data_IF_230980198497
#
_entry.id   IF_230980198497
#
_cell.length_a   1.000
_cell.length_b   1.000
_cell.length_c   1.000
_cell.angle_alpha   90.00
_cell.angle_beta   90.00
_cell.angle_gamma   90.00
#
_symmetry.space_group_name_H-M   'P 1'
#
loop_
_entity.id
_entity.type
_entity.pdbx_description
1 polymer ?
#
# COMPACT_ATOMS: atom_id res chain seq x y z
N UNK A 1 -19.56 -14.18 36.67
CA UNK A 1 -19.57 -13.42 35.44
C UNK A 1 -19.53 -11.87 35.91
N UNK A 2 -18.74 -11.43 36.06
CA UNK A 2 -18.98 -9.76 35.87
C UNK A 2 -19.40 -9.26 34.65
N UNK A 3 -20.59 -8.96 34.59
CA UNK A 3 -21.13 -7.84 33.40
C UNK A 3 -19.71 -6.83 33.38
N UNK A 4 -19.01 -6.42 32.71
CA UNK A 4 -18.07 -5.31 32.49
C UNK A 4 -19.16 -4.30 31.99
N UNK A 5 -19.75 -3.09 32.77
CA UNK A 5 -19.95 -2.29 32.33
C UNK A 5 -19.65 -1.59 31.29
N UNK A 6 -20.02 -0.94 29.91
CA UNK A 6 -19.36 -0.38 29.64
C UNK A 6 -19.89 0.92 29.87
N UNK A 7 -18.85 2.08 29.91
CA UNK A 7 -18.66 3.40 30.61
C UNK A 7 -19.68 3.87 30.47
N UNK A 8 -20.69 4.53 30.80
CA UNK A 8 -21.41 5.88 30.25
C UNK A 8 -21.06 7.12 29.60
N UNK A 9 -21.52 7.11 28.13
CA UNK A 9 -20.62 7.93 27.50
C UNK A 9 -21.20 9.48 27.66
N UNK A 10 -21.44 9.66 29.25
CA UNK A 10 -21.85 10.63 29.87
C UNK A 10 -21.00 10.84 31.18
N UNK A 11 -19.63 10.36 31.03
CA UNK A 11 -18.34 10.21 32.12
C UNK A 11 -16.95 10.62 31.61
N UNK A 12 -17.21 10.50 29.91
CA UNK A 12 -16.04 10.00 29.32
C UNK A 12 -15.92 11.56 28.49
N UNK A 13 -14.69 12.59 29.43
CA UNK A 13 -14.32 14.14 28.69
C UNK A 13 -14.33 13.80 26.96
N UNK A 14 -15.19 13.99 25.75
CA UNK A 14 -14.90 13.91 24.76
C UNK A 14 -14.16 15.53 24.68
N UNK A 15 -12.77 15.12 24.18
CA UNK A 15 -12.06 15.79 23.50
C UNK A 15 -11.81 15.58 22.14
N UNK A 16 -12.39 16.26 20.76
CA UNK A 16 -12.47 16.08 19.84
C UNK A 16 -10.95 16.94 19.46
N UNK A 17 -10.05 16.15 19.12
CA UNK A 17 -8.73 16.65 18.44
C UNK A 17 -9.25 17.19 17.02
N UNK A 18 -9.65 18.08 16.62
CA UNK A 18 -9.33 19.02 15.68
C UNK A 18 -8.72 18.33 14.37
N UNK A 19 -7.79 17.34 14.33
CA UNK A 19 -7.47 16.67 12.82
C UNK A 19 -8.62 16.68 12.03
N UNK A 20 -9.18 17.95 11.73
CA UNK A 20 -10.03 18.03 10.89
C UNK A 20 -9.90 17.48 9.54
N UNK A 21 -11.03 17.54 9.10
CA UNK A 21 -11.34 16.91 7.40
C UNK A 21 -9.84 17.30 6.49
N UNK A 22 -8.96 18.56 6.40
CA UNK A 22 -8.29 18.93 5.85
C UNK A 22 -7.14 19.43 6.86
N UNK A 23 -6.12 18.90 7.32
CA UNK A 23 -5.09 18.92 8.10
C UNK A 23 -3.87 19.08 7.93
N UNK A 24 -2.67 20.27 7.99
CA UNK A 24 -1.28 20.04 7.44
C UNK A 24 -0.61 18.81 7.52
N UNK A 25 -0.90 18.33 9.10
CA UNK A 25 0.05 17.20 9.06
C UNK A 25 -0.74 16.23 8.43
N UNK A 26 -2.36 15.55 7.72
CA UNK A 26 -2.55 14.35 7.05
C UNK A 26 -1.95 14.69 5.51
N UNK A 27 -1.51 13.59 5.18
CA UNK A 27 -1.41 13.16 3.54
C UNK A 27 -2.33 13.52 3.05
N UNK A 28 -4.00 12.82 3.32
CA UNK A 28 -5.36 12.70 3.02
C UNK A 28 -5.97 12.95 3.94
N UNK A 29 -7.51 13.47 3.58
CA UNK A 29 -8.81 14.34 4.47
C UNK A 29 -8.90 12.98 4.85
N UNK A 30 -9.19 12.54 6.19
CA UNK A 30 -10.46 12.37 7.50
C UNK A 30 -10.05 12.49 8.68
N UNK A 31 -11.48 11.87 9.36
CA UNK A 31 -11.56 12.65 10.66
C UNK A 31 -11.28 11.85 12.06
N UNK A 32 -10.29 12.19 12.92
CA UNK A 32 -10.60 11.03 13.91
C UNK A 32 -11.17 11.45 14.80
N UNK A 33 -12.40 10.94 15.88
CA UNK A 33 -12.62 11.43 17.48
C UNK A 33 -11.66 10.52 18.59
N UNK A 34 -11.42 11.24 19.24
CA UNK A 34 -10.75 10.88 20.40
C UNK A 34 -11.48 10.85 21.49
N UNK A 35 -11.85 9.46 22.04
CA UNK A 35 -12.84 9.45 23.99
C UNK A 35 -11.21 9.18 25.11
N UNK A 36 -10.91 10.11 25.77
CA UNK A 36 -10.02 10.44 26.63
C UNK A 36 -10.67 10.54 27.90
N UNK A 37 -9.91 9.63 28.97
CA UNK A 37 -9.79 9.97 30.15
C UNK A 37 -8.53 9.57 30.89
N UNK A 38 -8.23 11.16 31.76
CA UNK A 38 -7.06 11.07 32.25
C UNK A 38 -5.83 11.24 30.81
N UNK A 39 -5.97 11.97 29.81
CA UNK A 39 -4.99 11.88 28.68
C UNK A 39 -4.76 10.52 27.72
N UNK A 40 -5.56 9.37 28.79
CA UNK A 40 -5.45 8.01 28.09
C UNK A 40 -6.89 8.18 27.07
N UNK A 41 -6.23 7.96 25.40
CA UNK A 41 -7.38 7.26 25.08
C UNK A 41 -8.17 5.84 25.44
N UNK A 42 -9.45 6.35 25.35
CA UNK A 42 -9.73 4.77 25.95
C UNK A 42 -10.98 4.16 24.58
N UNK A 43 -11.33 5.32 23.74
CA UNK A 43 -11.67 4.89 22.45
C UNK A 43 -11.41 5.65 21.28
N UNK A 44 -11.16 4.93 20.07
CA UNK A 44 -10.86 5.89 18.67
C UNK A 44 -12.04 5.83 17.86
N UNK A 45 -12.41 6.53 17.01
CA UNK A 45 -13.25 6.72 16.03
C UNK A 45 -12.62 7.25 14.86
N UNK A 46 -11.98 6.85 13.56
CA UNK A 46 -11.81 7.12 11.98
C UNK A 46 -13.32 6.77 10.99
N UNK A 47 -13.15 8.46 10.30
CA UNK A 47 -14.48 8.57 9.67
C UNK A 47 -13.85 8.81 8.59
N UNK A 48 -14.20 8.39 7.65
CA UNK A 48 -13.75 8.21 6.36
C UNK A 48 -14.67 8.63 5.14
N UNK A 49 -14.13 8.65 3.94
CA UNK A 49 -15.69 8.87 2.83
C UNK A 49 -15.21 10.44 2.07
N UNK A 50 -14.30 11.16 2.93
CA UNK A 50 -13.83 12.58 2.54
C UNK A 50 -13.73 12.58 0.70
N UNK A 51 -12.87 12.08 0.57
CA UNK A 51 -12.06 11.02 -0.53
C UNK A 51 -13.23 10.37 -1.70
N UNK A 52 -14.64 10.36 -1.40
CA UNK A 52 -15.61 9.20 -2.15
C UNK A 52 -15.50 9.89 -3.50
N UNK A 53 -15.05 9.20 -4.59
CA UNK A 53 -15.34 9.20 -6.20
C UNK A 53 -15.90 8.81 -6.95
N UNK A 54 -16.64 7.25 -6.31
CA UNK A 54 -17.58 6.75 -6.64
C UNK A 54 -16.51 5.69 -8.10
N UNK A 55 -15.42 5.12 -7.64
CA UNK A 55 -14.77 4.71 -9.20
C UNK A 55 -15.14 3.18 -9.54
N UNK A 56 -15.56 2.42 -8.71
CA UNK A 56 -16.36 0.87 -8.81
C UNK A 56 -17.49 1.50 -9.88
N UNK A 57 -18.35 2.71 -9.48
CA UNK A 57 -19.82 3.15 -9.94
C UNK A 57 -19.48 3.54 -11.49
N UNK A 58 -17.98 3.82 -11.39
CA UNK A 58 -17.50 4.52 -12.92
C UNK A 58 -17.24 3.72 -13.87
N UNK A 59 -16.83 2.58 -13.24
CA UNK A 59 -16.66 0.78 -13.75
C UNK A 59 -17.65 0.92 -14.72
N UNK A 60 -19.02 0.78 -13.74
CA UNK A 60 -19.83 -0.44 -14.57
C UNK A 60 -20.43 0.28 -15.89
N UNK A 61 -20.66 -0.78 -16.83
CA UNK A 61 -20.64 -0.71 -18.51
C UNK A 61 -19.56 -0.12 -19.05
N UNK A 62 -18.10 0.46 -18.67
CA UNK A 62 -17.41 0.90 -19.35
C UNK A 62 -16.88 -0.60 -20.23
N UNK A 63 -16.06 -0.17 -20.85
CA UNK A 63 -15.03 -1.20 -22.13
C UNK A 63 -13.98 -1.50 -20.61
N UNK A 64 -13.81 -2.38 -21.06
CA UNK A 64 -12.77 -3.34 -20.19
C UNK A 64 -11.22 -2.73 -19.64
N UNK A 65 -10.96 -2.45 -21.11
CA UNK A 65 -9.68 -1.67 -20.92
C UNK A 65 -9.75 -0.19 -20.06
N UNK A 66 -11.00 0.68 -20.17
CA UNK A 66 -11.14 1.92 -20.27
C UNK A 66 -11.40 1.80 -18.65
N UNK A 67 -12.29 0.67 -18.06
CA UNK A 67 -12.07 0.23 -16.64
C UNK A 67 -11.00 0.32 -15.92
N UNK A 68 -10.19 -1.00 -16.82
CA UNK A 68 -8.69 -1.02 -16.09
C UNK A 68 -8.36 -0.04 -16.26
N UNK A 69 -7.69 1.02 -16.89
CA UNK A 69 -7.16 1.79 -16.98
C UNK A 69 -7.88 3.37 -15.77
N UNK A 70 -9.37 3.35 -15.29
CA UNK A 70 -9.85 3.67 -14.52
C UNK A 70 -9.07 3.76 -13.20
N UNK A 71 -8.36 2.14 -13.14
CA UNK A 71 -8.27 2.09 -12.01
C UNK A 71 -7.20 2.29 -11.33
N UNK A 72 -6.58 3.17 -11.93
CA UNK A 72 -5.08 3.64 -11.20
C UNK A 72 -5.43 5.19 -10.49
N UNK A 73 -7.10 5.53 -10.49
CA UNK A 73 -7.58 7.20 -9.79
C UNK A 73 -7.72 6.90 -8.53
N UNK A 74 -7.65 5.15 -8.21
CA UNK A 74 -8.16 4.81 -6.94
C UNK A 74 -7.41 5.40 -5.77
N UNK A 75 -5.74 5.17 -6.35
CA UNK A 75 -4.77 5.55 -5.23
C UNK A 75 -3.91 6.09 -5.93
N UNK A 76 -3.09 7.38 -5.44
CA UNK A 76 -2.09 8.29 -6.20
C UNK A 76 -1.00 7.41 -5.50
N UNK A 77 -0.89 6.46 -4.38
CA UNK A 77 0.81 5.96 -4.00
C UNK A 77 0.87 4.49 -4.46
N UNK A 78 -0.13 3.78 -5.09
CA UNK A 78 0.01 2.77 -5.29
C UNK A 78 -1.19 2.52 -7.13
N UNK A 79 -0.98 2.97 -7.48
CA UNK A 79 -1.74 3.41 -9.32
C UNK A 79 -1.35 2.74 -9.47
N UNK A 80 0.20 2.01 -10.18
CA UNK A 80 0.44 0.64 -10.74
C UNK A 80 -0.23 -0.72 -10.15
N UNK A 81 -0.18 -1.07 -8.99
CA UNK A 81 -0.71 -2.08 -8.32
C UNK A 81 -2.11 -2.24 -8.66
N UNK A 82 -3.26 -1.18 -8.35
CA UNK A 82 -4.12 -1.22 -9.08
C UNK A 82 -4.84 -1.13 -10.49
N UNK A 83 -4.01 -0.57 -11.61
CA UNK A 83 -4.11 -1.12 -12.86
C UNK A 83 -3.26 -2.59 -13.01
N UNK A 84 -2.54 -3.05 -12.18
CA UNK A 84 -2.37 -4.22 -12.66
C UNK A 84 -3.00 -5.40 -12.28
N UNK A 85 -3.54 -5.34 -11.00
CA UNK A 85 -3.99 -6.14 -10.81
C UNK A 85 -5.87 -6.46 -11.01
N UNK A 86 -6.29 -4.88 -12.09
CA UNK A 86 -7.27 -4.95 -12.57
C UNK A 86 -7.14 -5.81 -13.63
N UNK A 87 -6.07 -5.96 -14.34
CA UNK A 87 -5.26 -6.07 -15.96
C UNK A 87 -5.90 -7.57 -15.54
N UNK A 88 -5.09 -8.22 -14.18
CA UNK A 88 -5.20 -9.61 -14.04
C UNK A 88 -6.50 -10.15 -13.90
N UNK A 89 -7.28 -9.55 -13.18
CA UNK A 89 -8.66 -10.10 -13.05
C UNK A 89 -9.31 -10.41 -14.98
N UNK A 90 -8.93 -9.26 -15.72
CA UNK A 90 -9.29 -9.58 -16.66
C UNK A 90 -8.59 -11.10 -17.73
N UNK A 91 -7.23 -10.90 -17.68
CA UNK A 91 -5.93 -11.92 -18.14
C UNK A 91 -6.94 -13.30 -17.35
N UNK A 92 -6.88 -13.52 -16.03
CA UNK A 92 -7.51 -14.85 -15.56
C UNK A 92 -8.92 -15.26 -16.40
N UNK A 93 -10.25 -14.13 -16.38
CA UNK A 93 -10.71 -14.63 -17.10
C UNK A 93 -10.85 -14.97 -18.72
N UNK A 94 -10.15 -14.26 -19.22
CA UNK A 94 -10.05 -14.55 -20.64
C UNK A 94 -9.01 -15.67 -20.71
N UNK A 95 -8.24 -16.08 -20.05
CA UNK A 95 -7.36 -17.34 -19.87
C UNK A 95 -6.17 -16.98 -21.09
N UNK A 96 -5.84 -15.31 -20.40
CA UNK A 96 -4.43 -14.58 -21.27
C UNK A 96 -3.58 -14.90 -20.63
N UNK A 97 -2.57 -15.97 -21.46
CA UNK A 97 -1.06 -16.15 -21.21
C UNK A 97 -0.29 -14.60 -21.54
N UNK A 98 0.74 -14.28 -20.72
CA UNK A 98 1.29 -13.22 -21.05
C UNK A 98 2.66 -13.38 -21.35
N UNK A 99 3.38 -12.63 -22.43
CA UNK A 99 4.99 -12.64 -22.66
C UNK A 99 5.30 -12.66 -21.47
N UNK A 100 6.53 -13.62 -20.73
CA UNK A 100 7.49 -13.37 -19.46
C UNK A 100 8.34 -12.12 -19.41
N UNK A 101 9.03 -11.90 -20.22
CA UNK A 101 9.31 -10.08 -20.33
C UNK A 101 8.59 -9.16 -19.65
N UNK A 102 7.40 -9.55 -20.23
CA UNK A 102 5.96 -8.25 -20.11
C UNK A 102 5.98 -8.66 -18.14
N UNK A 103 5.48 -9.82 -17.73
CA UNK A 103 5.97 -10.27 -16.03
C UNK A 103 6.73 -9.27 -15.06
N UNK A 104 8.38 -10.09 -16.05
CA UNK A 104 9.34 -8.95 -15.37
C UNK A 104 8.97 -7.60 -15.32
N UNK A 105 8.53 -6.84 -16.16
CA UNK A 105 8.64 -5.39 -16.26
C UNK A 105 7.19 -5.01 -15.12
N UNK A 106 6.56 -5.56 -15.29
CA UNK A 106 5.64 -5.47 -14.20
C UNK A 106 6.12 -5.84 -13.20
N UNK A 107 6.56 -6.19 -12.67
CA UNK A 107 7.88 -6.78 -11.05
C UNK A 107 8.65 -5.65 -10.99
N UNK A 108 9.18 -5.28 -11.90
CA UNK A 108 10.48 -4.34 -11.46
C UNK A 108 9.11 -2.86 -11.39
N UNK A 109 7.84 -2.90 -12.07
CA UNK A 109 7.42 -1.63 -12.00
C UNK A 109 6.47 -1.48 -10.82
N UNK A 110 6.04 -2.84 -10.47
CA UNK A 110 5.25 -3.12 -8.89
C UNK A 110 6.59 -2.72 -7.55
N UNK A 111 7.65 -3.67 -7.68
CA UNK A 111 8.72 -2.92 -6.78
C UNK A 111 8.96 -1.66 -6.55
N UNK A 112 9.58 -1.08 -7.66
CA UNK A 112 9.77 0.22 -7.21
C UNK A 112 8.52 1.24 -6.96
N UNK A 113 7.45 1.21 -6.70
CA UNK A 113 6.34 1.27 -6.23
C UNK A 113 6.43 1.00 -4.93
N UNK A 114 6.44 0.19 -4.63
CA UNK A 114 6.88 -0.54 -3.44
C UNK A 114 7.89 0.47 -2.55
N UNK A 115 8.89 0.86 -3.22
CA UNK A 115 10.46 1.32 -2.48
C UNK A 115 9.68 3.06 -2.46
N UNK A 116 8.98 3.60 -3.83
CA UNK A 116 8.42 4.72 -3.64
C UNK A 116 7.69 4.86 -2.21
N UNK A 117 6.47 3.94 -1.99
CA UNK A 117 5.98 3.70 -0.89
C UNK A 117 6.50 4.17 0.28
N UNK A 118 7.09 3.06 0.81
CA UNK A 118 7.92 2.86 1.89
C UNK A 118 8.68 4.01 2.28
N UNK A 119 9.45 4.78 1.34
CA UNK A 119 9.89 6.10 1.47
C UNK A 119 8.85 6.96 1.91
N UNK A 120 7.57 7.28 1.22
CA UNK A 120 7.05 8.20 1.42
C UNK A 120 6.48 7.75 3.27
N UNK A 121 6.12 6.88 3.22
CA UNK A 121 6.16 6.37 5.11
C UNK A 121 7.26 6.63 5.75
N UNK A 122 7.99 6.43 5.57
CA UNK A 122 9.17 6.60 6.12
C UNK A 122 9.21 8.57 6.20
N UNK A 123 9.34 9.46 5.20
CA UNK A 123 9.21 10.78 5.26
C UNK A 123 8.07 11.08 6.35
N UNK A 124 6.77 10.93 6.15
CA UNK A 124 5.46 11.17 6.91
C UNK A 124 5.40 10.74 8.21
N UNK A 125 6.06 9.49 8.57
CA UNK A 125 6.12 9.01 10.15
C UNK A 125 7.95 10.11 10.75
N UNK A 126 8.81 9.98 10.26
CA UNK A 126 9.76 11.67 10.73
C UNK A 126 8.81 12.26 11.00
N UNK A 127 8.18 13.18 9.43
CA UNK A 127 7.51 14.04 10.05
C UNK A 127 6.40 14.51 11.08
N UNK A 128 5.63 13.35 11.57
CA UNK A 128 4.65 13.09 12.69
C UNK A 128 5.77 12.89 13.88
N UNK A 129 7.07 12.65 14.15
CA UNK A 129 7.62 12.56 14.84
C UNK A 129 8.53 13.78 15.11
N UNK A 130 8.43 14.65 14.19
CA UNK A 130 8.91 16.04 14.74
C UNK A 130 10.70 16.11 13.59
N UNK A 131 10.97 14.91 13.22
CA UNK A 131 12.00 15.24 12.67
C UNK A 131 12.29 15.20 11.23
N UNK A 132 12.28 16.27 10.95
CA UNK A 132 11.88 17.12 9.36
C UNK A 132 13.30 16.86 8.81
N UNK A 133 14.89 17.00 9.40
CA UNK A 133 15.66 16.21 8.79
C UNK A 133 15.41 14.83 8.00
N UNK A 134 15.13 14.22 8.77
CA UNK A 134 14.84 12.81 8.17
C UNK A 134 13.62 12.68 7.39
N UNK A 135 13.01 13.55 7.81
CA UNK A 135 11.70 13.53 6.27
C UNK A 135 12.39 13.76 5.02
N UNK A 136 12.93 15.05 4.89
CA UNK A 136 13.60 15.33 4.01
C UNK A 136 14.36 14.54 2.89
N UNK A 137 15.80 13.68 4.24
CA UNK A 137 16.06 12.73 3.94
C UNK A 137 15.43 11.50 2.59
N UNK A 138 14.54 11.26 3.41
CA UNK A 138 13.54 9.84 3.03
C UNK A 138 12.93 10.02 1.40
N UNK A 139 12.28 11.89 1.33
CA UNK A 139 12.17 12.32 0.37
C UNK A 139 13.53 12.38 -0.99
N UNK A 140 14.51 12.49 -0.64
CA UNK A 140 15.75 12.70 -1.24
C UNK A 140 15.92 11.56 -2.00
N UNK A 141 15.90 10.28 -1.20
CA UNK A 141 15.63 8.72 -1.46
C UNK A 141 14.74 8.70 -2.35
N UNK A 142 13.45 9.01 -2.04
CA UNK A 142 12.41 8.64 -3.03
C UNK A 142 12.43 9.26 -4.21
N UNK A 143 13.46 10.28 -4.38
CA UNK A 143 13.07 10.64 -5.80
C UNK A 143 13.87 9.83 -7.24
N UNK A 144 15.05 9.27 -6.59
CA UNK A 144 15.82 8.54 -7.74
C UNK A 144 14.57 7.34 -8.01
N UNK A 145 13.80 6.86 -7.18
CA UNK A 145 12.52 5.77 -7.37
C UNK A 145 12.00 6.67 -8.23
N UNK A 146 11.09 7.82 -8.06
CA UNK A 146 9.91 8.61 -8.90
C UNK A 146 10.66 8.94 -10.02
N UNK A 147 11.89 9.04 -10.61
CA UNK A 147 12.85 9.58 -11.57
C UNK A 147 12.93 8.03 -12.67
N UNK A 148 13.19 6.72 -11.65
CA UNK A 148 12.92 5.35 -12.87
C UNK A 148 11.94 5.31 -12.83
N UNK A 149 10.20 5.15 -12.23
CA UNK A 149 9.41 5.31 -12.32
C UNK A 149 8.71 6.20 -13.81
N UNK A 150 9.61 7.49 -13.35
CA UNK A 150 9.06 8.70 -15.02
C UNK A 150 9.47 7.74 -16.24
N UNK A 151 10.67 7.25 -16.10
CA UNK A 151 11.44 7.05 -17.06
C UNK A 151 10.55 5.65 -17.93
N UNK A 152 10.38 5.15 -17.00
CA UNK A 152 9.58 3.75 -17.49
C UNK A 152 8.03 4.23 -17.94
N UNK A 153 7.57 4.28 -17.32
CA UNK A 153 5.85 4.83 -17.16
C UNK A 153 5.71 5.88 -17.99
N UNK A 154 6.35 7.21 -18.15
CA UNK A 154 6.56 8.39 -18.54
C UNK A 154 5.70 8.99 -17.70
N UNK A 155 5.26 8.86 -16.25
CA UNK A 155 4.59 9.74 -15.80
C UNK A 155 5.31 9.18 -13.80
N UNK A 156 4.89 10.22 -13.02
CA UNK A 156 5.49 10.40 -11.70
C UNK A 156 4.68 9.55 -11.16
N UNK A 157 3.24 9.71 -11.07
CA UNK A 157 2.31 8.93 -10.08
C UNK A 157 1.61 7.91 -10.69
N UNK A 158 1.12 8.51 -12.15
CA UNK A 158 0.02 7.39 -13.25
C UNK A 158 0.83 6.76 -14.36
N UNK A 159 1.27 5.68 -14.04
CA UNK A 159 2.20 4.89 -14.75
C UNK A 159 1.57 4.26 -16.28
N UNK A 160 0.53 3.96 -16.01
CA UNK A 160 -0.38 3.10 -17.16
C UNK A 160 0.38 2.30 -18.16
N UNK A 161 0.96 1.32 -17.09
CA UNK A 161 2.38 0.57 -17.30
C UNK A 161 1.54 -1.00 -18.25
N UNK A 162 0.44 -1.45 -17.42
CA UNK A 162 -0.15 -2.53 -17.83
C UNK A 162 -1.65 -2.52 -18.25
N UNK A 163 -1.59 -3.44 -19.47
CA UNK A 163 -2.41 -3.60 -20.41
C UNK A 163 -2.82 -5.10 -20.65
N UNK A 164 -4.07 -5.69 -20.73
CA UNK A 164 -4.35 -6.92 -21.37
C UNK A 164 -3.24 -7.25 -22.17
N UNK A 165 -3.07 -8.59 -21.73
CA UNK A 165 -2.09 -9.03 -22.62
C UNK A 165 -0.91 -8.81 -21.99
N UNK A 166 -0.26 -7.79 -21.21
CA UNK A 166 1.65 -7.34 -21.01
C UNK A 166 1.25 -5.94 -20.42
N UNK A 167 2.41 -5.30 -20.99
CA UNK A 167 2.75 -4.15 -20.90
C UNK A 167 2.78 -3.06 -21.79
N UNK A 168 2.64 -1.91 -21.73
CA UNK A 168 2.03 -0.91 -22.73
C UNK A 168 4.06 -0.78 -23.47
N UNK A 169 3.80 -0.85 -24.87
CA UNK A 169 5.40 -0.78 -25.54
C UNK A 169 6.30 0.44 -25.33
N UNK A 170 6.13 1.58 -24.95
CA UNK A 170 6.60 2.48 -24.08
C UNK A 170 7.39 2.36 -22.89
N UNK A 171 6.97 1.07 -22.08
CA UNK A 171 7.46 0.58 -20.85
C UNK A 171 8.53 -0.25 -20.88
N UNK A 172 9.18 -0.59 -22.19
CA UNK A 172 9.73 -1.81 -22.74
C UNK A 172 11.32 -1.17 -22.03
N UNK A 173 11.92 -2.18 -21.48
CA UNK A 173 13.32 -2.06 -21.11
C UNK A 173 14.70 -2.07 -21.89
N UNK A 174 15.28 -1.16 -22.62
CA UNK A 174 16.19 -0.98 -22.99
C UNK A 174 17.49 -1.18 -22.42
N UNK A 175 18.61 -1.40 -23.02
CA UNK A 175 20.45 -1.47 -22.29
C UNK A 175 20.25 -0.07 -21.55
N UNK A 176 19.97 0.94 -22.10
CA UNK A 176 20.04 2.33 -21.02
C UNK A 176 19.15 2.22 -20.02
N UNK A 177 18.17 2.12 -20.35
CA UNK A 177 17.16 2.22 -18.89
C UNK A 177 17.08 0.99 -17.66
N UNK A 178 17.75 -0.28 -18.46
CA UNK A 178 18.40 -1.29 -17.28
C UNK A 178 19.30 -0.80 -16.47
N UNK A 179 20.33 -0.42 -16.98
CA UNK A 179 21.70 0.80 -16.60
C UNK A 179 21.14 1.59 -15.46
N UNK A 180 20.15 2.62 -15.89
CA UNK A 180 20.27 3.28 -15.30
C UNK A 180 19.09 2.93 -14.01
N UNK A 181 18.23 1.79 -13.89
CA UNK A 181 17.47 1.14 -12.50
C UNK A 181 18.48 0.72 -12.14
N UNK A 182 19.49 -0.16 -12.41
CA UNK A 182 20.59 -0.53 -11.30
C UNK A 182 21.31 0.20 -11.12
N UNK A 183 21.76 1.53 -11.52
CA UNK A 183 22.23 2.96 -10.95
C UNK A 183 21.58 3.06 -9.74
N UNK A 184 20.24 3.64 -9.59
CA UNK A 184 19.23 4.07 -9.13
C UNK A 184 19.11 2.75 -7.91
N UNK A 185 19.40 2.17 -8.26
CA UNK A 185 18.77 0.48 -6.97
C UNK A 185 20.36 0.69 -6.11
N UNK A 186 21.57 1.00 -7.05
CA UNK A 186 22.87 1.40 -5.65
C UNK A 186 22.75 2.48 -4.98
N UNK A 187 22.12 3.71 -5.57
CA UNK A 187 22.38 4.91 -4.81
C UNK A 187 20.81 4.48 -3.33
N UNK A 188 20.10 4.22 -4.06
CA UNK A 188 19.00 3.42 -2.87
C UNK A 188 19.09 3.10 -1.67
N UNK A 189 20.24 1.72 -2.35
CA UNK A 189 20.63 0.78 -1.32
C UNK A 189 21.47 2.00 -0.24
N UNK A 190 22.48 2.24 -0.45
CA UNK A 190 23.27 3.49 -0.24
C UNK A 190 22.61 4.64 0.62
N UNK A 191 21.24 4.72 0.02
CA UNK A 191 20.67 6.10 0.64
C UNK A 191 19.95 5.58 1.97
N UNK A 192 19.11 4.19 2.24
CA UNK A 192 18.54 3.68 3.00
C UNK A 192 19.28 3.34 4.14
N UNK A 193 20.63 2.43 3.71
CA UNK A 193 21.94 2.50 4.50
C UNK A 193 21.94 3.64 5.65
N UNK A 194 22.51 4.44 5.23
CA UNK A 194 22.88 5.35 5.93
C UNK A 194 21.49 6.82 6.65
N UNK A 195 20.31 6.04 6.27
CA UNK A 195 18.78 6.47 6.84
C UNK A 195 18.72 5.65 8.12
N UNK A 196 19.05 4.44 8.15
CA UNK A 196 18.75 3.18 9.02
C UNK A 196 19.76 3.41 10.41
N UNK A 197 20.98 3.61 9.61
CA UNK A 197 22.07 3.77 10.74
C UNK A 197 22.08 5.23 11.32
N UNK A 198 21.65 5.73 10.91
CA UNK A 198 21.03 7.51 11.86
C UNK A 198 19.94 7.64 12.24
N UNK A 199 18.54 7.06 11.83
CA UNK A 199 17.18 7.27 12.96
C UNK A 199 17.09 6.01 13.35
N UNK A 200 17.39 4.98 13.13
CA UNK A 200 17.25 3.59 13.83
C UNK A 200 18.21 3.32 15.01
N UNK A 201 19.21 3.75 14.77
CA UNK A 201 20.12 3.75 16.06
C UNK A 201 19.78 5.42 16.79
N UNK A 202 18.85 6.15 16.80
CA UNK A 202 18.91 7.27 17.30
C UNK A 202 18.04 7.32 18.19
N UNK A 203 18.55 7.46 19.80
CA UNK A 203 17.84 7.22 21.28
C UNK A 203 16.61 7.78 21.29
N UNK A 204 16.22 8.84 20.74
CA UNK A 204 15.25 9.68 20.78
C UNK A 204 14.29 9.37 20.34
N UNK A 205 14.12 9.31 18.96
CA UNK A 205 13.39 8.61 18.23
C UNK A 205 12.94 7.23 19.06
N UNK A 206 14.03 6.43 19.36
CA UNK A 206 13.40 5.06 19.88
C UNK A 206 12.43 5.31 20.73
N UNK A 207 13.31 6.03 21.96
CA UNK A 207 12.02 6.21 23.20
C UNK A 207 10.28 6.82 22.56
N UNK A 208 10.51 7.19 21.04
CA UNK A 208 9.01 7.62 21.05
C UNK A 208 8.15 6.78 20.41
N UNK A 209 8.34 5.68 19.86
CA UNK A 209 8.47 4.85 19.06
C UNK A 209 8.23 3.60 19.64
N UNK A 210 8.81 2.72 20.86
CA UNK A 210 9.37 1.63 21.06
C UNK A 210 7.46 1.82 22.44
N UNK A 211 6.96 0.68 22.24
CA UNK A 211 5.99 0.33 23.15
C UNK A 211 4.99 1.14 22.79
N UNK A 212 4.83 1.39 21.64
CA UNK A 212 3.83 2.67 21.81
C UNK A 212 2.40 2.14 20.25
N UNK A 213 1.22 2.00 20.20
CA UNK A 213 0.78 1.89 19.51
C UNK A 213 0.08 -0.05 19.03
N UNK A 214 0.43 -1.05 20.24
CA UNK A 214 0.91 -1.85 20.24
C UNK A 214 -0.03 -2.91 19.82
N UNK A 215 -0.42 -3.58 18.66
CA UNK A 215 -0.86 -3.95 18.09
C UNK A 215 -1.00 -6.04 18.65
N UNK A 216 -1.36 -6.55 19.46
CA UNK A 216 -1.04 -8.23 19.88
C UNK A 216 -1.62 -8.56 18.23
N UNK A 217 -1.11 -9.83 18.40
CA UNK A 217 -1.02 -10.84 16.75
C UNK A 217 -2.06 -11.13 17.15
N UNK A 218 -2.84 -11.65 18.64
CA UNK A 218 -4.14 -12.12 17.81
C UNK A 218 -5.44 -11.00 17.79
N UNK A 219 -5.12 -10.02 17.97
CA UNK A 219 -6.23 -8.78 17.91
C UNK A 219 -5.16 -8.69 16.18
N UNK A 220 -4.51 -8.16 16.04
CA UNK A 220 -4.31 -8.23 14.66
C UNK A 220 -5.05 -9.25 13.66
N UNK A 221 -5.04 -10.34 13.95
CA UNK A 221 -5.64 -12.00 13.49
C UNK A 221 -7.24 -11.69 13.22
N UNK A 222 -7.88 -11.59 14.51
CA UNK A 222 -9.30 -10.76 14.74
C UNK A 222 -9.63 -9.77 13.86
N UNK A 223 -8.93 -9.03 13.54
CA UNK A 223 -9.24 -7.20 13.06
C UNK A 223 -8.65 -7.96 11.58
N UNK A 224 -8.42 -9.00 10.93
CA UNK A 224 -7.90 -9.08 9.44
C UNK A 224 -7.00 -8.77 8.85
N UNK A 225 -5.78 -8.05 9.85
CA UNK A 225 -4.92 -6.98 9.47
C UNK A 225 -4.31 -7.67 8.38
N UNK A 226 -3.92 -6.73 7.49
CA UNK A 226 -2.60 -7.57 6.20
C UNK A 226 -1.66 -6.17 6.10
N UNK A 227 -0.69 -7.09 5.26
CA UNK A 227 0.55 -6.41 4.90
C UNK A 227 1.59 -6.41 5.99
N UNK A 228 2.60 -5.64 5.73
CA UNK A 228 3.47 -5.09 6.83
C UNK A 228 3.21 -4.62 8.18
N UNK A 229 2.06 -3.90 7.99
CA UNK A 229 1.30 -4.14 9.50
C UNK A 229 0.95 -5.11 10.16
N UNK A 230 0.50 -6.59 9.56
CA UNK A 230 0.18 -7.63 9.86
C UNK A 230 1.49 -8.66 10.20
N UNK A 231 2.62 -8.31 9.64
CA UNK A 231 3.85 -9.12 9.44
C UNK A 231 4.83 -8.67 11.12
N UNK A 232 4.41 -7.05 11.25
CA UNK A 232 4.94 -6.38 12.49
C UNK A 232 4.57 -7.03 13.78
N UNK A 233 3.37 -8.08 13.10
CA UNK A 233 2.92 -8.73 15.06
C UNK A 233 3.83 -10.25 14.62
N UNK A 234 4.50 -10.30 14.04
CA UNK A 234 5.01 -11.99 13.70
C UNK A 234 4.48 -13.33 13.31
N UNK A 235 3.63 -12.18 12.64
CA UNK A 235 2.87 -13.19 11.43
C UNK A 235 3.61 -13.44 10.21
N UNK A 236 4.54 -14.44 9.68
CA UNK A 236 4.54 -14.48 8.68
C UNK A 236 3.51 -14.99 7.04
N UNK A 237 3.24 -13.92 6.92
CA UNK A 237 2.30 -13.75 5.82
C UNK A 237 2.61 -12.82 4.89
N UNK A 238 3.01 -13.07 3.58
CA UNK A 238 3.19 -12.46 2.41
C UNK A 238 2.67 -13.07 1.17
N UNK A 239 1.65 -12.46 0.92
CA UNK A 239 0.92 -13.06 -0.69
C UNK A 239 1.60 -12.96 -1.75
N UNK A 240 3.05 -12.58 -2.24
CA UNK A 240 3.80 -12.56 -3.03
C UNK A 240 4.52 -13.91 -3.56
N UNK A 241 4.73 -14.60 -2.16
CA UNK A 241 5.21 -15.91 -2.44
C UNK A 241 3.84 -17.31 -2.40
N UNK A 242 2.86 -16.31 -3.10
CA UNK A 242 2.04 -17.68 -3.66
C UNK A 242 1.49 -17.06 -4.71
N UNK A 243 2.32 -15.72 -5.68
CA UNK A 243 1.72 -15.10 -6.78
C UNK A 243 2.61 -15.74 -7.40
N UNK A 244 2.00 -16.24 -8.74
CA UNK A 244 2.86 -17.06 -10.11
C UNK A 244 4.01 -15.90 -10.46
N UNK A 245 3.13 -14.74 -10.25
CA UNK A 245 4.20 -14.07 -10.91
C UNK A 245 5.47 -13.38 -10.25
N UNK A 246 5.83 -13.72 -8.90
CA UNK A 246 6.77 -14.05 -8.16
C UNK A 246 7.82 -14.73 -8.27
N UNK A 247 6.91 -16.31 -8.35
CA UNK A 247 7.86 -17.72 -8.50
C UNK A 247 9.23 -17.28 -8.82
N UNK A 248 9.74 -16.19 -10.24
CA UNK A 248 11.48 -17.09 -10.79
C UNK A 248 12.45 -15.55 -9.75
N UNK A 249 11.48 -15.07 -8.53
CA UNK A 249 12.50 -14.26 -7.82
C UNK A 249 12.54 -14.62 -6.13
N UNK A 250 14.11 -14.83 -6.04
CA UNK A 250 14.31 -15.11 -4.42
C UNK A 250 14.13 -13.82 -3.61
N UNK A 251 13.62 -13.88 -2.42
CA UNK A 251 13.69 -12.85 -1.74
C UNK A 251 12.97 -13.64 0.07
N UNK A 252 13.29 -12.70 0.79
CA UNK A 252 12.59 -13.11 2.23
C UNK A 252 11.80 -12.39 2.83
N UNK A 253 10.77 -13.06 2.96
CA UNK A 253 9.73 -12.26 4.06
C UNK A 253 10.36 -12.04 5.34
N UNK A 254 10.11 -10.16 5.23
CA UNK A 254 10.82 -10.10 6.89
C UNK A 254 8.96 -9.85 7.95
N UNK A 255 9.76 -10.19 9.40
CA UNK A 255 8.78 -10.53 10.29
C UNK A 255 9.34 -9.46 11.20
N UNK A 256 8.83 -8.71 12.54
CA UNK A 256 8.82 -8.44 13.31
C UNK A 256 7.94 -8.41 14.72
N UNK A 257 7.96 -8.61 16.03
CA UNK A 257 7.18 -9.32 16.70
C UNK A 257 6.40 -8.73 18.06
N UNK A 258 6.63 -7.64 18.34
CA UNK A 258 6.49 -6.44 18.69
C UNK A 258 4.81 -5.87 18.94
N UNK A 259 4.53 -5.69 17.47
CA UNK A 259 3.40 -5.37 16.75
C UNK A 259 3.20 -3.59 17.32
N UNK A 260 4.39 -2.97 17.80
CA UNK A 260 4.40 -1.71 17.93
C UNK A 260 4.37 -0.30 16.65
N UNK A 261 4.95 0.99 16.73
CA UNK A 261 4.97 1.55 15.84
C UNK A 261 6.15 1.33 15.29
N UNK A 262 7.42 0.66 16.22
CA UNK A 262 9.04 0.78 15.92
C UNK A 262 8.86 -0.31 14.89
N UNK A 263 8.17 -1.25 15.20
CA UNK A 263 8.01 -3.00 14.24
C UNK A 263 7.79 -2.58 13.06
N UNK A 264 6.58 -1.29 13.02
CA UNK A 264 5.94 -1.44 11.69
C UNK A 264 7.05 -0.47 11.54
N UNK A 265 7.71 0.60 11.79
CA UNK A 265 8.86 1.33 11.40
C UNK A 265 10.13 0.38 9.97
N UNK A 266 10.33 -0.68 10.92
CA UNK A 266 11.52 -1.65 10.96
C UNK A 266 11.06 -2.41 9.46
N UNK A 267 9.32 -2.44 9.76
CA UNK A 267 9.50 -3.73 8.78
C UNK A 267 9.35 -2.92 7.61
N UNK A 268 9.23 -1.66 7.04
CA UNK A 268 9.31 -0.77 5.75
C UNK A 268 10.69 -0.21 5.62
N UNK A 269 11.48 -0.29 6.12
CA UNK A 269 13.20 -0.39 6.23
C UNK A 269 13.57 -1.58 6.04
N UNK A 270 13.27 -2.72 6.12
CA UNK A 270 13.73 -4.05 6.18
C UNK A 270 13.43 -4.58 4.68
N UNK A 271 12.19 -4.25 4.51
CA UNK A 271 11.01 -4.48 3.28
C UNK A 271 12.40 -4.04 1.54
N UNK A 272 12.64 -2.66 2.19
CA UNK A 272 13.27 -2.04 1.19
C UNK A 272 14.69 -2.81 0.41
N UNK A 273 15.69 -3.20 1.20
CA UNK A 273 16.63 -4.21 0.76
C UNK A 273 15.98 -5.27 -0.05
N UNK A 274 15.05 -5.86 0.32
CA UNK A 274 14.23 -7.05 -0.60
C UNK A 274 13.89 -6.77 -1.87
N UNK A 275 13.21 -5.62 -1.98
CA UNK A 275 12.28 -5.14 -3.12
C UNK A 275 13.65 -4.48 -3.77
N UNK A 276 14.45 -3.73 -3.56
CA UNK A 276 16.18 -3.74 -4.39
C UNK A 276 16.67 -5.23 -4.92
N UNK A 277 16.66 -6.58 -4.29
CA UNK A 277 16.80 -7.76 -4.51
C UNK A 277 16.47 -8.05 -5.47
N UNK A 278 14.89 -8.26 -5.52
CA UNK A 278 14.01 -8.44 -6.42
C UNK A 278 14.28 -7.80 -7.71
N UNK A 279 14.06 -6.49 -7.84
CA UNK A 279 14.30 -5.44 -9.23
C UNK A 279 16.29 -6.11 -9.78
N UNK A 280 16.98 -5.96 -8.95
CA UNK A 280 18.44 -6.53 -9.05
C UNK A 280 17.88 -8.11 -10.11
N UNK A 281 17.64 -8.86 -9.83
CA UNK A 281 17.08 -10.47 -9.89
C UNK A 281 15.89 -9.88 -11.62
N UNK A 282 15.39 -9.26 -11.60
CA UNK A 282 14.79 -8.71 -12.72
C UNK A 282 15.27 -8.75 -13.88
N UNK A 283 15.81 -7.43 -13.61
CA UNK A 283 16.84 -6.51 -14.63
C UNK A 283 18.24 -7.60 -15.31
N UNK A 284 18.75 -8.42 -14.18
CA UNK A 284 19.95 -9.39 -14.70
C UNK A 284 19.14 -10.85 -15.63
N UNK A 285 17.78 -11.59 -15.49
CA UNK A 285 17.17 -12.61 -16.01
C UNK A 285 16.20 -11.79 -16.92
N UNK A 286 16.19 -10.53 -17.59
CA UNK A 286 15.39 -9.98 -18.12
C UNK A 286 14.73 -11.19 -19.51
N UNK A 287 14.13 -11.57 -19.54
CA UNK A 287 13.66 -12.62 -20.69
C UNK A 287 13.80 -11.17 -21.95
N UNK A 288 14.25 -11.99 -23.29
CA UNK A 288 13.86 -11.59 -24.48
C UNK A 288 12.81 -12.00 -25.05
N UNK A 289 11.87 -10.90 -25.81
CA UNK A 289 10.68 -11.29 -26.88
C UNK A 289 9.73 -10.09 -26.11
N UNK A 290 8.56 -10.39 -27.15
CA UNK A 290 7.45 -9.49 -26.89
C UNK A 290 7.33 -8.93 -25.36
N UNK A 291 6.67 -7.48 -25.45
CA UNK A 291 6.74 -7.17 -23.95
C UNK A 291 4.75 -7.29 -24.01
N UNK A 292 4.25 -7.57 -24.99
CA UNK A 292 2.80 -7.46 -25.23
C UNK A 292 2.16 -8.57 -26.32
N UNK A 293 1.30 -9.23 -26.13
CA UNK A 293 0.48 -10.29 -26.51
C UNK A 293 -0.74 -9.82 -26.87
N UNK A 294 -1.06 -10.01 -28.17
CA UNK A 294 -3.07 -9.47 -28.74
C UNK A 294 -3.59 -10.31 -29.38
N UNK A 295 -2.81 -11.26 -29.28
CA UNK A 295 -3.54 -12.78 -30.34
C UNK A 295 -4.87 -13.03 -29.43
N UNK A 296 -5.39 -12.01 -28.37
CA UNK A 296 -6.24 -13.00 -27.16
C UNK A 296 -7.58 -12.22 -27.66
N UNK A 297 -9.09 -12.71 -27.84
CA UNK A 297 -10.11 -12.34 -27.83
C UNK A 297 -10.98 -12.12 -26.78
N UNK A 298 -11.70 -11.02 -27.24
CA UNK A 298 -12.64 -10.59 -25.65
C UNK A 298 -14.12 -11.50 -26.01
N UNK A 299 -14.51 -12.50 -24.72
CA UNK A 299 -15.47 -12.92 -24.73
C UNK A 299 -16.44 -13.16 -23.03
N UNK A 300 -17.25 -12.76 -23.27
CA UNK A 300 -18.18 -13.14 -21.68
C UNK A 300 -17.85 -13.72 -20.83
N UNK A 301 -17.25 -13.35 -19.68
CA UNK A 301 -16.86 -14.18 -18.38
C UNK A 301 -17.56 -14.04 -16.95
N UNK A 302 -18.09 -14.95 -16.30
CA UNK A 302 -19.17 -14.85 -14.35
C UNK A 302 -17.93 -13.89 -14.11
N UNK A 303 -17.91 -13.37 -12.65
CA UNK A 303 -17.09 -12.80 -11.98
C UNK A 303 -15.68 -13.31 -11.60
N UNK A 304 -15.04 -12.88 -11.77
CA UNK A 304 -13.64 -13.30 -11.79
C UNK A 304 -12.79 -12.61 -10.62
N UNK A 305 -11.75 -12.72 -9.83
CA UNK A 305 -11.00 -12.74 -8.67
C UNK A 305 -9.63 -12.14 -8.68
N UNK A 306 -8.77 -11.15 -8.63
CA UNK A 306 -7.30 -11.17 -8.76
C UNK A 306 -7.37 -10.56 -7.25
N UNK A 307 -6.00 -11.00 -6.87
CA UNK A 307 -5.08 -10.72 -5.81
C UNK A 307 -3.85 -10.84 -5.85
N UNK A 308 -3.21 -9.27 -5.07
CA UNK A 308 -1.79 -8.58 -5.33
C UNK A 308 -1.33 -8.62 -3.85
N UNK A 309 -0.22 -8.63 -3.55
CA UNK A 309 0.23 -7.56 -2.48
C UNK A 309 0.83 -6.26 -2.98
N UNK A 310 0.08 -5.63 -2.58
CA UNK A 310 0.85 -4.00 -2.63
C UNK A 310 1.84 -3.72 -1.21
N UNK A 311 2.48 -2.39 -1.04
CA UNK A 311 3.17 -1.84 -0.32
C UNK A 311 2.30 -1.99 1.30
N UNK A 312 1.33 -1.67 1.02
CA UNK A 312 0.09 -2.34 2.47
C UNK A 312 -0.25 -3.33 3.00
N UNK A 313 -0.32 -4.53 1.89
CA UNK A 313 -1.00 -5.70 2.56
C UNK A 313 -1.58 -5.82 0.93
N UNK A 314 -2.88 -6.79 1.54
CA UNK A 314 -3.38 -7.33 0.12
C UNK A 314 -4.00 -6.58 -0.73
N UNK A 315 -4.35 -6.26 -2.02
CA UNK A 315 -5.14 -5.51 -2.55
C UNK A 315 -6.01 -6.69 -3.60
N UNK A 316 -7.59 -6.39 -3.61
CA UNK A 316 -8.37 -7.55 -4.23
C UNK A 316 -9.10 -6.40 -5.65
N UNK A 317 -9.23 -6.92 -5.98
CA UNK A 317 -10.23 -6.53 -7.44
C UNK A 317 -10.92 -7.92 -8.09
N UNK A 318 -11.97 -7.67 -8.34
CA UNK A 318 -12.99 -8.60 -9.16
C UNK A 318 -13.86 -7.63 -9.42
N UNK A 319 -14.57 -8.24 -11.00
CA UNK A 319 -15.63 -7.72 -11.84
C UNK A 319 -15.75 -9.27 -12.87
N UNK A 320 -17.01 -8.76 -13.61
CA UNK A 320 -17.39 -9.76 -14.61
C UNK A 320 -17.22 -9.13 -15.82
N UNK A 321 -17.22 -9.95 -16.79
CA UNK A 321 -17.44 -8.84 -18.33
C UNK A 321 -18.49 -9.71 -19.17
N UNK A 322 -19.12 -8.64 -19.49
CA UNK A 322 -20.57 -9.16 -20.36
C UNK A 322 -20.56 -7.51 -21.49
N UNK A 323 -20.63 -8.58 -23.01
CA UNK A 323 -20.43 -7.51 -24.30
C UNK A 323 -19.16 -6.94 -24.15
N UNK A 324 -17.72 -7.73 -23.62
CA UNK A 324 -16.62 -6.59 -23.43
C UNK A 324 -16.80 -5.45 -22.76
N UNK A 325 -17.99 -5.56 -21.43
CA UNK A 325 -17.62 -4.42 -20.59
C UNK A 325 -17.88 -5.03 -18.98
N UNK A 326 -17.63 -4.14 -18.36
CA UNK A 326 -17.19 -4.66 -16.84
C UNK A 326 -18.76 -3.95 -15.97
N UNK A 327 -18.90 -5.24 -15.50
CA UNK A 327 -20.05 -5.45 -14.58
C UNK A 327 -19.82 -6.09 -13.38
N UNK A 328 -20.38 -5.61 -11.78
CA UNK A 328 -20.33 -6.09 -10.76
C UNK A 328 -18.99 -5.74 -10.14
N UNK A 329 -18.44 -4.66 -10.50
CA UNK A 329 -17.00 -4.46 -9.99
C UNK A 329 -16.90 -3.73 -8.44
N UNK A 330 -15.55 -4.71 -7.83
CA UNK A 330 -15.18 -4.57 -6.20
C UNK A 330 -13.94 -4.49 -6.34
N UNK A 331 -13.77 -3.18 -5.62
CA UNK A 331 -12.35 -3.13 -5.01
C UNK A 331 -11.88 -3.43 -3.61
N UNK A 332 -11.46 -4.34 -2.67
CA UNK A 332 -10.99 -3.87 -1.39
C UNK A 332 -9.49 -3.86 -1.35
N UNK A 333 -9.12 -2.80 -0.91
CA UNK A 333 -7.57 -2.61 -0.43
C UNK A 333 -7.26 -3.04 1.27
N UNK A 334 -6.20 -2.35 1.02
CA UNK A 334 -5.45 -2.98 2.89
C UNK A 334 -5.28 -1.98 3.17
N UNK A 335 -5.72 -0.59 3.09
CA UNK A 335 -5.81 0.23 4.44
C UNK A 335 -7.56 0.23 4.50
N UNK A 336 -8.32 -0.45 4.06
CA UNK A 336 -9.84 -0.38 4.30
C UNK A 336 -9.63 -1.27 5.65
N UNK A 337 -8.74 -2.59 5.35
CA UNK A 337 -9.25 -3.71 6.49
C UNK A 337 -8.67 -3.60 7.50
N UNK A 338 -7.61 -2.78 7.25
CA UNK A 338 -6.26 -2.30 8.28
C UNK A 338 -6.85 -0.67 9.21
N UNK A 339 -8.70 -0.42 8.90
CA UNK A 339 -9.26 0.90 9.91
C UNK A 339 -9.21 -0.09 11.56
N UNK A 340 -9.65 -1.13 11.41
CA UNK A 340 -9.48 -1.33 12.82
C UNK A 340 -8.38 -1.35 13.49
N UNK A 341 -7.59 -1.87 13.18
CA UNK A 341 -5.85 -2.02 13.52
C UNK A 341 -5.73 -0.64 13.79
N UNK A 342 -5.76 0.85 13.02
CA UNK A 342 -5.50 1.90 13.66
C UNK A 342 -6.57 2.31 14.51
N UNK A 343 -7.47 2.25 14.99
CA UNK A 343 -8.57 2.85 15.99
C UNK A 343 -8.23 1.63 17.26
N UNK A 344 -7.50 0.57 16.98
CA UNK A 344 -7.34 -0.47 18.22
C UNK A 344 -5.75 0.26 18.59
N UNK A 345 -5.36 0.46 17.52
CA UNK A 345 -3.80 0.75 18.16
C UNK A 345 -3.54 2.28 18.92
N UNK A 346 -4.44 2.83 18.64
CA UNK A 346 -4.70 4.47 19.95
C UNK A 346 -5.09 3.83 21.20
N UNK A 347 -5.97 2.87 21.59
CA UNK A 347 -6.07 2.48 22.71
C UNK A 347 -5.45 2.22 23.90
N UNK A 348 -4.99 2.93 24.86
CA UNK A 348 -4.55 2.49 26.27
C UNK A 348 -2.93 3.91 25.82
N UNK A 349 -2.84 4.15 24.76
CA UNK A 349 -1.83 4.99 24.61
C UNK A 349 -2.13 6.76 24.99
N UNK A 350 -0.89 7.60 25.40
CA UNK A 350 -1.12 8.90 25.78
C UNK A 350 -1.90 9.55 24.37
N UNK A 351 -2.45 10.71 24.70
CA UNK A 351 -3.08 11.45 23.12
C UNK A 351 -2.28 11.61 22.38
N UNK A 352 -1.56 12.53 23.02
CA UNK A 352 -0.31 12.91 22.15
C UNK A 352 0.38 12.07 20.65
N UNK A 353 0.13 10.92 21.31
CA UNK A 353 0.74 9.23 20.48
C UNK A 353 -0.44 8.57 19.61
N UNK A 354 -1.15 9.14 19.32
CA UNK A 354 -2.43 8.22 18.59
C UNK A 354 -2.65 8.94 17.37
N UNK A 355 -1.62 10.07 16.70
CA UNK A 355 -1.29 10.36 15.37
C UNK A 355 -0.31 9.26 14.90
N UNK A 356 0.62 9.00 15.97
CA UNK A 356 1.43 8.21 15.60
C UNK A 356 0.76 6.36 15.65
N UNK A 357 0.23 6.52 16.16
CA UNK A 357 -0.78 4.95 16.81
C UNK A 357 -1.42 4.64 14.94
N UNK A 358 -2.08 5.55 14.62
CA UNK A 358 -2.95 5.62 13.19
C UNK A 358 -2.19 5.67 11.85
N UNK A 359 -0.99 6.51 12.02
CA UNK A 359 0.00 6.56 10.87
C UNK A 359 1.30 4.76 10.95
N UNK A 360 1.40 4.66 11.86
CA UNK A 360 2.39 3.17 11.71
C UNK A 360 1.24 2.25 10.59
N UNK A 361 0.08 2.22 10.16
CA UNK A 361 -0.54 1.14 9.85
C UNK A 361 -0.29 1.71 7.74
N UNK A 362 0.46 3.03 8.03
CA UNK A 362 0.43 3.62 6.35
C UNK A 362 -0.62 3.55 5.63
N UNK A 363 -1.56 4.44 6.27
CA UNK A 363 -3.26 4.77 5.93
C UNK A 363 -2.74 5.48 4.63
N UNK A 364 -3.77 4.93 3.72
CA UNK A 364 -3.81 5.56 2.31
C UNK A 364 -5.99 6.08 2.06
N UNK A 365 -6.12 7.01 3.18
CA UNK A 365 -7.80 7.48 3.66
C UNK A 365 -8.12 7.33 1.80
N UNK A 366 -7.61 7.99 0.74
CA UNK A 366 -8.28 7.39 -0.67
C UNK A 366 -8.50 5.93 -0.98
N UNK A 367 -7.43 5.28 -0.55
CA UNK A 367 -8.18 3.67 -0.59
C UNK A 367 -9.55 3.19 0.19
N UNK A 368 -9.54 3.66 1.72
CA UNK A 368 -10.68 3.51 2.77
C UNK A 368 -11.80 3.59 2.36
N UNK A 369 -11.92 4.46 1.38
CA UNK A 369 -13.10 5.38 0.67
C UNK A 369 -14.29 4.29 -0.21
N UNK A 370 -13.29 2.50 -0.61
CA UNK A 370 -14.04 1.52 -0.87
C UNK A 370 -14.93 1.01 0.77
N UNK A 371 -14.90 1.35 1.71
CA UNK A 371 -15.52 0.61 2.90
C UNK A 371 -16.92 0.96 2.63
N UNK A 372 -17.05 2.57 2.08
CA UNK A 372 -18.20 3.16 1.96
C UNK A 372 -19.50 2.40 1.70
N UNK A 373 -20.60 2.25 2.30
CA UNK A 373 -21.55 1.84 2.31
C UNK A 373 -22.72 2.82 1.70
N UNK A 374 -22.99 3.20 0.67
CA UNK A 374 -24.29 4.27 0.13
C UNK A 374 -25.63 3.48 1.05
N UNK A 375 -26.25 4.12 1.27
CA UNK A 375 -27.78 3.93 1.41
C UNK A 375 -28.96 5.36 0.82
N UNK A 376 -29.77 4.98 0.36
CA UNK A 376 -30.53 5.88 -0.07
C UNK A 376 -31.36 5.76 0.25
N UNK A 377 -32.05 6.63 1.45
CA UNK A 377 -32.75 6.88 2.59
C UNK A 377 -34.25 6.89 1.47
#
# INVERSE_FOLDING_TARGET
MVEEKKPNKQDVIETEISMGTVHPTALEPYRVRLFVEDEIVKEAEITIGVNHRGIERIMEGLPVEKANSLTEKVCGICSNAHIWNSVLVAEKGLGIEIPQRANYIRIIMEELERLHSHFLYLAHGSEVLGHETFSMRAFYIRETVMELLRMIGGNRVQYGASIIGGVRPRCELNEMRIQKIAEGMDDVEKGITKFADRFVLDPIVMSRIEGIGVIPQKQAIKLEVTGPTLRATGVNQDLRMKMKEYEPFDFDVITQDDGDVKSNLLMRVLEIPESIKIIRQAIKNLPSGSVVDRSWEMFDCNTIKSYIEVPRGTLYHSYAIEDGRVRNSVIRTPSMTNIGAMQYACIGDHITDAQLCIVQCDPCFTCTDRAMKIINL
#
